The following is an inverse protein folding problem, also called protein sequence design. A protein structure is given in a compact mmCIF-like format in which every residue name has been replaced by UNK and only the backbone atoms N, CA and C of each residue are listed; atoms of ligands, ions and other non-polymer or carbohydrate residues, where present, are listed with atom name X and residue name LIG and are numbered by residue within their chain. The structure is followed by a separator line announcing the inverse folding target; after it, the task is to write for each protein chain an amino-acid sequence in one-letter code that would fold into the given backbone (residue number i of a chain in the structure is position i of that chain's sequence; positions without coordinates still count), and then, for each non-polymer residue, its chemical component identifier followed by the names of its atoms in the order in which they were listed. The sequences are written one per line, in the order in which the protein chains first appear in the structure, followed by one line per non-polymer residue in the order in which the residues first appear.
data_IF_314893058238
#
_entry.id   IF_314893058238
#
_cell.length_a   1.000
_cell.length_b   1.000
_cell.length_c   1.000
_cell.angle_alpha   90.00
_cell.angle_beta   90.00
_cell.angle_gamma   90.00
#
_symmetry.space_group_name_H-M   'P 1'
#
loop_
_entity.id
_entity.type
_entity.pdbx_description
1 polymer ?
#
# COMPACT_ATOMS: atom_id res chain seq x y z
N UNK A 1 46.34 -23.22 -52.63
CA UNK A 1 45.52 -22.66 -52.22
C UNK A 1 44.35 -22.66 -51.96
N UNK A 2 43.78 -22.41 -50.74
CA UNK A 2 42.13 -22.30 -50.60
C UNK A 2 41.94 -21.17 -50.41
N UNK A 3 40.84 -20.51 -50.94
CA UNK A 3 39.96 -19.71 -51.34
C UNK A 3 39.00 -19.92 -50.75
N UNK A 4 39.00 -19.56 -49.45
CA UNK A 4 38.02 -19.04 -47.90
C UNK A 4 36.69 -18.63 -48.73
N UNK A 5 35.00 -18.81 -48.66
CA UNK A 5 34.25 -18.33 -49.44
C UNK A 5 33.88 -18.01 -47.85
N UNK A 6 33.33 -16.42 -47.89
CA UNK A 6 32.43 -15.26 -47.03
C UNK A 6 31.15 -15.94 -47.14
N UNK A 7 30.28 -16.43 -46.33
CA UNK A 7 29.16 -16.27 -46.47
C UNK A 7 28.33 -14.93 -45.15
N UNK A 8 28.56 -13.69 -46.12
CA UNK A 8 27.55 -12.92 -45.53
C UNK A 8 26.35 -13.21 -44.86
N UNK A 9 26.52 -13.06 -43.90
CA UNK A 9 25.00 -13.16 -42.81
C UNK A 9 24.06 -12.04 -42.72
N UNK A 10 23.16 -11.75 -43.27
CA UNK A 10 22.22 -10.75 -43.66
C UNK A 10 21.61 -10.92 -42.09
N UNK A 11 22.19 -9.48 -41.28
CA UNK A 11 21.49 -9.29 -39.84
C UNK A 11 20.15 -8.70 -40.09
N UNK A 12 18.56 -9.29 -40.47
CA UNK A 12 17.82 -8.47 -40.85
C UNK A 12 17.22 -8.04 -39.29
N UNK A 13 17.69 -6.60 -39.16
CA UNK A 13 17.32 -5.61 -38.33
C UNK A 13 15.80 -5.64 -38.06
N UNK A 14 14.95 -6.62 -37.62
CA UNK A 14 13.46 -6.19 -37.27
C UNK A 14 13.12 -4.93 -36.18
N UNK A 15 12.90 -3.36 -36.87
CA UNK A 15 12.88 -2.22 -36.40
C UNK A 15 11.43 -2.76 -35.77
N UNK A 16 11.45 -2.78 -34.64
CA UNK A 16 10.13 -2.75 -33.61
C UNK A 16 9.71 -1.43 -33.42
N UNK A 17 8.76 -1.75 -34.25
CA UNK A 17 7.64 0.18 -33.73
C UNK A 17 7.50 -0.07 -32.20
N UNK A 18 8.18 0.53 -31.43
CA UNK A 18 7.82 1.29 -30.00
C UNK A 18 6.74 1.33 -30.47
N UNK A 19 5.88 1.06 -30.05
CA UNK A 19 4.02 1.11 -29.76
C UNK A 19 4.60 1.73 -28.06
N UNK A 20 3.35 3.19 -28.16
CA UNK A 20 3.77 4.09 -26.99
C UNK A 20 3.30 3.72 -26.02
N UNK A 21 4.41 3.18 -24.60
CA UNK A 21 4.10 2.50 -23.60
C UNK A 21 2.99 3.71 -22.87
N UNK A 22 1.97 3.68 -23.14
CA UNK A 22 0.93 4.48 -22.46
C UNK A 22 0.10 4.00 -21.72
N UNK A 23 0.52 2.95 -21.46
CA UNK A 23 -0.67 2.27 -19.97
C UNK A 23 0.37 2.22 -18.85
N UNK A 24 0.39 3.32 -18.18
CA UNK A 24 1.18 2.75 -16.82
C UNK A 24 0.23 2.07 -15.90
N UNK A 25 0.11 0.98 -15.85
CA UNK A 25 -0.48 0.13 -14.46
C UNK A 25 0.22 0.44 -12.98
N UNK A 26 -0.14 1.82 -12.56
CA UNK A 26 0.13 2.14 -11.60
C UNK A 26 -0.52 1.99 -10.17
N UNK A 27 -0.31 2.88 -9.58
CA UNK A 27 -1.09 2.42 -7.75
C UNK A 27 -2.96 2.47 -7.95
N UNK A 28 -3.03 3.30 -9.16
CA UNK A 28 -4.48 3.50 -9.24
C UNK A 28 -5.38 2.34 -9.77
N UNK A 29 -4.36 1.28 -10.76
CA UNK A 29 -5.44 0.13 -11.22
C UNK A 29 -5.86 -0.32 -10.06
N UNK A 30 -7.45 -0.50 -10.65
CA UNK A 30 -8.10 -1.19 -9.85
C UNK A 30 -8.38 -0.71 -8.05
N UNK A 31 -8.07 0.47 -8.09
CA UNK A 31 -7.68 0.93 -6.61
C UNK A 31 -8.51 2.53 -6.45
N UNK A 32 -9.62 2.26 -6.13
CA UNK A 32 -10.65 3.70 -5.81
C UNK A 32 -10.72 4.37 -4.74
N UNK A 33 -9.59 4.21 -3.43
CA UNK A 33 -9.58 4.40 -2.83
C UNK A 33 -8.12 4.64 -1.92
N UNK A 34 -7.88 5.66 -1.67
CA UNK A 34 -6.69 5.89 -0.60
C UNK A 34 -6.98 6.61 0.75
N UNK A 35 -6.43 6.20 1.86
CA UNK A 35 -6.85 6.02 2.96
C UNK A 35 -6.01 7.42 3.39
N UNK A 36 -6.58 8.31 3.58
CA UNK A 36 -6.59 9.17 3.98
C UNK A 36 -6.05 9.15 5.41
N UNK A 37 -4.65 9.72 5.88
CA UNK A 37 -3.70 10.03 6.77
C UNK A 37 -3.58 8.53 7.55
N UNK A 38 -3.17 7.69 6.69
CA UNK A 38 -3.38 6.37 6.42
C UNK A 38 -4.31 5.45 7.06
N UNK A 39 -5.64 6.22 7.07
CA UNK A 39 -7.03 5.78 7.34
C UNK A 39 -7.36 5.79 8.94
N UNK A 40 -8.30 4.65 9.37
CA UNK A 40 -9.14 5.03 10.39
C UNK A 40 -8.95 3.70 11.42
N UNK A 41 -8.17 3.55 12.49
CA UNK A 41 -8.03 2.50 13.40
C UNK A 41 -9.01 2.72 14.94
N UNK A 42 -9.93 2.47 15.52
CA UNK A 42 -10.45 2.22 16.23
C UNK A 42 -11.50 3.45 16.79
N UNK A 43 -12.24 4.10 15.43
CA UNK A 43 -13.12 4.82 15.45
C UNK A 43 -12.28 6.32 14.82
N UNK A 44 -11.15 6.13 14.88
CA UNK A 44 -10.25 7.60 14.97
C UNK A 44 -9.39 7.53 13.57
N UNK A 45 -9.74 8.78 13.55
CA UNK A 45 -9.13 9.51 12.02
C UNK A 45 -8.05 10.33 12.04
N UNK A 46 -7.29 10.56 10.70
CA UNK A 46 -6.17 11.36 11.02
C UNK A 46 -4.54 10.88 12.24
N UNK A 47 -5.07 10.13 12.13
CA UNK A 47 -4.14 10.11 13.38
C UNK A 47 -2.47 9.45 13.06
N UNK A 48 -1.77 9.30 11.32
CA UNK A 48 -0.67 8.71 10.88
C UNK A 48 -0.34 7.96 11.72
N UNK A 49 -1.04 7.06 12.58
CA UNK A 49 -0.08 5.77 13.70
C UNK A 49 -0.38 4.49 13.11
N UNK A 50 0.57 3.82 13.44
CA UNK A 50 1.02 2.28 12.80
C UNK A 50 -0.28 1.57 12.97
N UNK A 51 -1.37 1.87 13.86
CA UNK A 51 -2.54 1.11 14.26
C UNK A 51 -3.13 1.35 12.99
N UNK A 52 -3.56 2.46 12.21
CA UNK A 52 -4.11 3.12 11.34
C UNK A 52 -3.68 2.51 10.19
N UNK A 53 -2.36 2.21 9.92
CA UNK A 53 -1.25 1.79 9.04
C UNK A 53 -2.01 0.42 8.71
N UNK A 54 -1.13 -0.19 9.77
CA UNK A 54 -1.72 -1.88 9.51
C UNK A 54 -3.51 -2.56 10.03
N UNK A 55 -4.20 -1.68 10.17
CA UNK A 55 -5.74 -1.48 9.81
C UNK A 55 -6.36 -1.26 8.59
N UNK A 56 -5.91 -0.41 8.06
CA UNK A 56 -5.60 0.24 6.68
C UNK A 56 -5.35 -1.24 5.87
N UNK A 57 -4.48 -1.56 5.63
CA UNK A 57 -3.88 -2.78 4.85
C UNK A 57 -4.69 -3.96 5.14
N UNK A 58 -5.33 -4.91 6.10
CA UNK A 58 -6.09 -5.60 6.46
C UNK A 58 -7.24 -4.83 6.33
N UNK A 59 -7.68 -4.20 5.88
CA UNK A 59 -9.14 -3.60 5.43
C UNK A 59 -9.08 -3.91 4.06
N UNK A 60 -7.60 -3.94 3.44
CA UNK A 60 -7.66 -4.30 1.92
C UNK A 60 -7.03 -3.18 1.17
N UNK A 61 -6.97 -1.95 1.87
CA UNK A 61 -5.76 -0.84 1.67
C UNK A 61 -5.04 -1.21 0.66
N UNK A 62 -4.41 -0.36 -0.73
CA UNK A 62 -3.21 -0.74 -1.16
C UNK A 62 -2.42 0.82 -1.59
N UNK A 63 -3.29 2.21 -1.46
CA UNK A 63 -2.79 3.36 -1.41
C UNK A 63 -3.49 3.87 -0.21
N UNK A 64 -2.18 4.68 0.61
CA UNK A 64 -2.74 5.50 1.93
C UNK A 64 -1.67 6.60 1.80
N UNK A 65 -2.20 7.72 1.87
CA UNK A 65 -2.00 9.32 2.27
C UNK A 65 -0.99 9.40 3.78
N UNK A 66 -0.09 10.19 3.82
CA UNK A 66 0.93 10.46 5.13
C UNK A 66 0.84 11.66 5.06
N UNK A 67 0.84 12.37 6.35
CA UNK A 67 1.44 13.87 6.90
C UNK A 67 2.72 13.75 7.12
N UNK A 68 3.47 14.50 6.49
CA UNK A 68 5.00 14.93 6.92
C UNK A 68 5.31 16.33 7.15
N UNK A 69 5.27 16.06 9.29
CA UNK A 69 6.15 17.05 9.52
C UNK A 69 7.40 16.78 10.05
N UNK A 70 8.51 17.99 10.59
CA UNK A 70 9.28 17.96 11.41
C UNK A 70 9.56 18.01 12.90
N UNK A 71 10.02 17.56 13.76
CA UNK A 71 10.10 17.41 15.11
C UNK A 71 11.26 19.15 15.18
N UNK A 72 11.26 19.01 16.52
CA UNK A 72 12.20 20.66 17.03
C UNK A 72 13.49 20.11 16.68
N UNK A 73 14.09 18.70 16.86
CA UNK A 73 14.97 18.39 16.44
C UNK A 73 15.21 18.05 15.23
N UNK A 74 14.55 18.56 14.35
CA UNK A 74 14.65 18.09 12.86
C UNK A 74 14.40 16.63 12.03
N UNK A 75 13.75 15.88 12.69
CA UNK A 75 13.26 14.30 12.70
C UNK A 75 12.39 14.39 11.99
N UNK A 76 11.78 13.84 10.85
CA UNK A 76 10.82 13.54 9.91
C UNK A 76 9.89 12.29 10.79
N UNK A 77 8.51 13.39 11.02
CA UNK A 77 7.58 12.48 11.76
C UNK A 77 5.70 12.40 10.62
N UNK A 78 5.60 11.13 11.36
CA UNK A 78 3.92 11.06 10.36
C UNK A 78 2.67 11.96 11.34
N UNK A 79 2.70 13.13 10.51
CA UNK A 79 1.76 13.97 11.74
C UNK A 79 1.33 15.53 10.75
N UNK A 80 0.24 15.45 10.89
CA UNK A 80 -0.19 16.95 10.26
C UNK A 80 0.48 18.18 10.61
N UNK A 81 0.52 18.24 11.99
CA UNK A 81 0.42 20.11 12.46
C UNK A 81 1.32 19.39 14.01
N UNK A 82 2.14 20.33 14.34
CA UNK A 82 1.84 20.50 15.65
C UNK A 82 1.05 22.23 17.04
N UNK A 83 -0.53 22.63 16.05
CA UNK A 83 -1.26 23.06 16.43
C UNK A 83 -2.21 22.59 17.78
N UNK A 84 -1.96 23.59 18.59
CA UNK A 84 -2.98 23.44 19.77
C UNK A 84 -4.35 22.65 20.19
N UNK A 85 -5.10 23.67 19.36
CA UNK A 85 -6.53 23.30 18.66
C UNK A 85 -6.76 22.67 17.28
N UNK A 86 -5.54 22.21 16.65
CA UNK A 86 -5.65 21.17 15.45
C UNK A 86 -4.91 19.77 15.71
N UNK A 87 -4.12 19.61 15.64
CA UNK A 87 -3.50 17.53 15.40
C UNK A 87 -3.66 17.44 17.25
N UNK A 88 -2.78 18.57 17.72
CA UNK A 88 -3.23 17.89 19.27
C UNK A 88 -4.67 18.00 19.85
N UNK A 89 -5.42 18.04 19.83
CA UNK A 89 -7.17 18.04 20.34
C UNK A 89 -7.57 16.88 19.51
N UNK A 90 -7.37 16.67 18.03
CA UNK A 90 -7.59 15.48 17.57
C UNK A 90 -7.30 14.23 17.89
N UNK A 91 -5.67 14.28 18.06
CA UNK A 91 -5.37 13.18 18.82
C UNK A 91 -5.79 12.35 20.29
N UNK A 92 -6.64 13.13 21.05
CA UNK A 92 -6.49 13.30 22.58
C UNK A 92 -5.06 13.53 23.08
N UNK A 93 -3.87 14.61 22.85
CA UNK A 93 -2.61 14.50 23.02
C UNK A 93 -2.88 16.10 23.98
N UNK A 94 -2.12 15.98 25.27
CA UNK A 94 -2.04 17.53 26.05
C UNK A 94 -1.27 18.46 25.12
N UNK A 95 -1.45 19.37 24.55
CA UNK A 95 -0.54 20.73 24.15
C UNK A 95 0.04 21.35 25.02
N UNK A 96 1.70 21.42 24.91
CA UNK A 96 2.53 21.97 25.84
C UNK A 96 3.38 22.50 25.20
N UNK A 97 4.09 23.88 25.68
CA UNK A 97 5.23 24.96 24.95
C UNK A 97 6.63 23.89 25.63
N UNK A 98 7.14 24.27 24.43
CA UNK A 98 6.86 24.66 23.34
C UNK A 98 6.24 23.55 21.97
N UNK A 99 5.00 23.96 21.12
CA UNK A 99 4.51 22.85 20.46
C UNK A 99 4.70 22.08 20.13
N UNK A 100 6.23 21.86 19.58
CA UNK A 100 6.65 21.37 18.37
C UNK A 100 7.35 20.26 19.32
N UNK A 101 6.98 18.90 19.29
CA UNK A 101 7.94 18.28 20.23
C UNK A 101 9.56 17.73 19.60
N UNK A 102 10.24 17.59 20.43
CA UNK A 102 11.63 16.40 20.26
C UNK A 102 10.98 15.30 19.70
N UNK A 103 12.09 14.93 18.98
CA UNK A 103 11.52 13.28 18.61
C UNK A 103 11.76 12.36 19.68
N UNK A 104 12.27 12.41 20.69
CA UNK A 104 12.15 11.78 22.33
C UNK A 104 10.77 11.92 22.39
N UNK A 105 10.13 12.42 22.71
CA UNK A 105 9.09 13.14 23.32
C UNK A 105 8.06 12.67 21.96
N UNK A 106 8.23 12.79 20.71
CA UNK A 106 6.90 12.79 19.63
C UNK A 106 6.64 10.74 19.73
N UNK A 107 7.61 10.28 20.02
CA UNK A 107 7.78 8.68 19.85
C UNK A 107 7.30 8.12 21.41
N UNK A 108 7.20 8.99 22.60
CA UNK A 108 6.42 8.53 23.89
C UNK A 108 5.37 9.04 23.95
N UNK A 109 4.84 10.12 23.16
CA UNK A 109 3.68 10.54 23.14
C UNK A 109 2.95 9.79 22.61
N UNK A 110 2.04 8.91 23.21
CA UNK A 110 1.01 8.33 22.84
C UNK A 110 -0.33 8.88 21.75
N UNK A 111 -0.94 7.98 20.58
CA UNK A 111 -1.93 8.96 19.89
C UNK A 111 -3.34 8.53 20.50
N UNK A 112 -4.12 8.92 20.93
CA UNK A 112 -5.37 8.27 21.56
C UNK A 112 -5.10 7.30 22.85
N UNK A 113 -4.69 7.77 23.43
CA UNK A 113 -3.77 6.83 24.60
C UNK A 113 -2.90 5.50 24.55
N UNK A 114 -3.36 4.77 23.27
CA UNK A 114 -2.65 3.84 22.91
C UNK A 114 -1.88 3.49 21.61
N UNK A 115 -2.19 4.26 20.67
CA UNK A 115 -1.57 4.13 19.60
C UNK A 115 -0.41 4.69 19.52
N UNK A 116 0.13 4.05 18.20
CA UNK A 116 1.70 4.48 18.20
C UNK A 116 2.39 5.77 17.03
N UNK A 117 2.97 6.95 17.52
CA UNK A 117 3.36 7.88 16.72
C UNK A 117 4.81 6.95 15.92
N UNK A 118 4.35 7.50 14.42
CA UNK A 118 5.55 7.50 13.94
C UNK A 118 5.98 8.26 12.57
N UNK A 119 7.57 7.81 12.67
CA UNK A 119 9.00 8.70 12.29
C UNK A 119 8.78 8.21 10.67
N UNK A 120 9.59 9.08 9.57
CA UNK A 120 9.80 8.40 8.50
C UNK A 120 10.53 7.03 8.20
N UNK A 121 11.32 6.82 9.45
CA UNK A 121 11.77 5.38 9.59
C UNK A 121 11.30 4.39 9.66
N UNK A 122 9.98 4.36 10.84
CA UNK A 122 8.85 3.41 10.60
C UNK A 122 7.93 3.37 9.48
N UNK A 123 7.91 4.13 9.12
CA UNK A 123 7.13 4.44 7.92
C UNK A 123 7.52 3.41 6.90
N UNK A 124 9.11 3.65 5.86
CA UNK A 124 9.99 3.31 5.16
C UNK A 124 9.99 1.44 5.73
N UNK A 125 10.07 1.43 7.22
CA UNK A 125 10.55 -0.13 7.87
C UNK A 125 9.23 -1.01 7.60
N UNK A 126 7.91 -0.13 7.81
CA UNK A 126 6.32 -0.60 7.52
C UNK A 126 6.51 -1.14 5.67
N UNK A 127 6.58 0.22 4.77
CA UNK A 127 6.90 -0.58 3.55
C UNK A 127 7.70 -1.37 3.06
N UNK A 128 8.63 -1.28 3.62
CA UNK A 128 9.73 -2.60 2.97
C UNK A 128 9.47 -4.25 3.90
N UNK A 129 8.32 -4.02 4.98
CA UNK A 129 7.62 -5.27 5.45
C UNK A 129 5.96 -5.82 4.81
N UNK A 130 6.02 -4.41 3.98
CA UNK A 130 4.35 -4.23 3.36
C UNK A 130 4.53 -3.68 1.76
N UNK A 131 4.85 -4.85 1.13
CA UNK A 131 5.49 -4.97 -0.16
C UNK A 131 4.66 -4.21 -0.88
N UNK A 132 3.28 -4.51 -0.90
CA UNK A 132 2.17 -4.22 -1.89
C UNK A 132 1.06 -2.82 -1.20
N UNK A 133 1.75 -2.23 -0.74
CA UNK A 133 1.48 -0.56 -0.36
C UNK A 133 2.39 0.32 -1.03
N UNK A 134 1.71 1.25 -1.76
CA UNK A 134 1.62 2.33 -1.98
C UNK A 134 1.29 3.68 -1.19
N UNK A 135 2.76 5.00 -0.96
CA UNK A 135 2.61 5.63 0.16
C UNK A 135 2.19 7.15 -0.48
N UNK A 136 1.37 7.71 -0.59
CA UNK A 136 1.12 9.06 -0.98
C UNK A 136 1.86 10.09 0.03
N UNK A 137 2.48 10.99 -0.31
CA UNK A 137 3.29 11.96 0.63
C UNK A 137 2.63 13.09 0.62
N UNK A 138 1.95 13.46 1.72
CA UNK A 138 1.38 15.44 1.69
C UNK A 138 2.71 15.88 2.33
N UNK A 139 3.61 17.09 1.84
CA UNK A 139 4.71 17.40 2.56
C UNK A 139 4.37 18.90 3.64
N UNK A 140 2.69 18.98 3.93
CA UNK A 140 2.31 20.51 4.38
C UNK A 140 3.38 21.73 4.08
N UNK A 141 4.22 21.76 3.54
CA UNK A 141 5.13 22.79 2.95
C UNK A 141 5.12 22.97 1.99
N UNK A 142 5.40 24.27 0.83
CA UNK A 142 5.62 24.60 -0.26
C UNK A 142 6.75 25.48 -0.89
N UNK A 143 7.52 25.64 0.58
CA UNK A 143 9.14 26.10 0.03
C UNK A 143 10.03 25.20 0.05
N UNK A 144 11.03 25.49 -1.02
CA UNK A 144 11.63 24.66 -1.84
C UNK A 144 12.55 24.26 -0.71
N UNK A 145 13.14 24.41 0.38
CA UNK A 145 13.88 24.07 1.54
C UNK A 145 13.79 23.13 1.93
N UNK A 146 12.69 23.00 2.63
CA UNK A 146 11.68 22.26 3.30
C UNK A 146 11.29 21.09 2.43
N UNK A 147 10.29 21.22 1.27
CA UNK A 147 9.84 20.06 0.07
C UNK A 147 11.49 19.01 0.17
N UNK A 148 12.78 19.83 -0.22
CA UNK A 148 14.02 19.02 -1.01
C UNK A 148 14.22 18.27 0.22
N UNK A 149 14.64 19.14 1.63
CA UNK A 149 14.82 18.39 3.13
C UNK A 149 14.06 17.06 2.74
N UNK A 150 12.48 17.28 2.84
CA UNK A 150 11.87 16.14 3.32
C UNK A 150 11.79 14.60 2.63
N UNK A 151 11.85 15.29 0.85
CA UNK A 151 12.32 14.16 0.21
C UNK A 151 13.88 13.32 0.12
N UNK A 152 14.87 14.36 0.13
CA UNK A 152 16.02 14.02 0.57
C UNK A 152 16.28 13.21 1.87
N UNK A 153 15.94 13.49 2.95
CA UNK A 153 15.48 12.63 4.45
C UNK A 153 14.79 11.04 3.64
N UNK A 154 13.66 11.23 3.19
CA UNK A 154 13.41 9.97 2.68
C UNK A 154 14.02 8.90 2.00
N UNK A 155 14.71 9.45 1.35
CA UNK A 155 15.78 8.54 0.19
C UNK A 155 17.04 8.47 1.17
N UNK A 156 17.74 9.04 1.85
CA UNK A 156 18.67 8.83 2.79
C UNK A 156 18.29 7.46 3.91
N UNK A 157 17.23 7.41 4.65
CA UNK A 157 16.85 6.62 5.10
C UNK A 157 16.46 5.54 4.37
N UNK A 158 15.71 5.12 3.28
CA UNK A 158 15.84 4.11 2.71
C UNK A 158 16.96 3.41 1.95
N UNK A 159 17.84 3.97 1.46
CA UNK A 159 19.29 4.45 1.87
C UNK A 159 19.98 3.35 2.61
N UNK A 160 19.94 4.12 4.19
CA UNK A 160 20.39 3.42 5.05
C UNK A 160 20.00 2.00 5.72
N UNK A 161 19.18 2.25 5.25
CA UNK A 161 18.39 1.06 5.93
C UNK A 161 18.69 -0.55 4.50
N UNK A 162 19.20 -0.51 3.55
CA UNK A 162 19.39 -1.32 2.17
C UNK A 162 18.13 -1.42 2.29
N UNK A 163 17.25 -0.56 1.70
CA UNK A 163 16.13 -0.58 0.86
C UNK A 163 15.76 0.48 0.07
N UNK A 164 16.40 0.34 -0.59
CA UNK A 164 16.15 1.40 -1.55
C UNK A 164 14.98 1.22 -2.70
N UNK A 165 14.53 0.45 -2.46
CA UNK A 165 13.07 0.00 -3.73
C UNK A 165 12.16 0.52 -2.92
N UNK A 166 11.79 0.68 -1.46
CA UNK A 166 10.43 1.09 -0.88
C UNK A 166 10.15 2.88 -2.21
N UNK A 167 11.09 3.66 -2.71
CA UNK A 167 10.93 4.84 -2.76
C UNK A 167 10.24 4.88 -4.40
N UNK A 168 10.02 3.90 -5.48
CA UNK A 168 9.52 3.47 -6.27
C UNK A 168 7.99 3.09 -5.56
N UNK A 169 7.69 2.97 -4.60
CA UNK A 169 6.57 2.57 -3.95
C UNK A 169 5.67 3.79 -3.20
N UNK A 170 6.59 4.96 -3.49
CA UNK A 170 6.34 6.68 -2.62
C UNK A 170 5.78 7.43 -4.05
N UNK A 171 4.45 8.15 -3.87
CA UNK A 171 3.73 8.48 -4.65
C UNK A 171 3.71 10.48 -4.05
N UNK A 172 4.91 11.04 -4.95
CA UNK A 172 5.13 12.53 -4.46
C UNK A 172 3.71 13.33 -4.98
N UNK A 173 3.10 13.80 -3.92
CA UNK A 173 1.82 14.78 -4.34
C UNK A 173 2.40 16.18 -3.61
N UNK A 174 2.33 16.64 -5.23
CA UNK A 174 2.54 18.35 -5.18
C UNK A 174 2.11 19.55 -5.33
N UNK A 175 1.80 20.44 -5.07
CA UNK A 175 1.04 21.54 -4.73
C UNK A 175 1.09 22.71 -5.87
N UNK A 176 2.34 22.73 -6.29
CA UNK A 176 2.25 23.75 -7.25
C UNK A 176 4.03 22.83 -8.73
N UNK A 177 3.57 23.75 -10.03
CA UNK A 177 4.73 23.25 -10.91
C UNK A 177 6.05 22.93 -10.58
N UNK A 178 6.73 24.11 -9.51
CA UNK A 178 7.97 24.35 -9.52
C UNK A 178 8.39 22.84 -8.71
N UNK A 179 7.73 22.43 -7.53
CA UNK A 179 8.01 21.23 -7.11
C UNK A 179 8.33 20.24 -7.47
N UNK A 180 7.66 19.69 -8.51
CA UNK A 180 7.72 18.30 -9.46
C UNK A 180 9.17 18.63 -9.94
N UNK A 181 10.05 19.71 -10.40
CA UNK A 181 11.35 19.74 -10.71
C UNK A 181 12.40 19.85 -9.41
N UNK A 182 11.97 20.64 -8.12
CA UNK A 182 12.77 20.42 -6.98
C UNK A 182 12.46 18.62 -6.24
N UNK A 183 11.69 18.13 -6.48
CA UNK A 183 11.69 16.68 -5.82
C UNK A 183 12.09 15.78 -7.24
N UNK A 184 12.18 16.02 -8.07
CA UNK A 184 12.89 15.33 -9.66
C UNK A 184 14.23 14.97 -9.29
N UNK A 185 14.80 16.17 -9.17
CA UNK A 185 16.03 16.15 -8.56
C UNK A 185 17.03 15.56 -7.64
N UNK A 186 16.01 15.08 -6.83
CA UNK A 186 16.19 14.17 -5.62
C UNK A 186 16.39 12.67 -5.79
N UNK A 187 15.17 11.93 -6.18
CA UNK A 187 14.91 10.93 -6.81
C UNK A 187 13.82 11.17 -7.64
N UNK A 188 13.74 10.21 -8.47
CA UNK A 188 12.88 10.45 -10.19
C UNK A 188 11.91 9.04 -9.65
N UNK A 189 11.25 9.59 -8.83
CA UNK A 189 9.81 8.32 -8.41
C UNK A 189 8.82 8.42 -10.12
N UNK A 190 8.29 7.13 -9.73
CA UNK A 190 7.70 6.78 -10.93
C UNK A 190 6.09 7.21 -10.69
N UNK A 191 5.85 7.39 -10.23
CA UNK A 191 4.29 8.32 -10.09
C UNK A 191 4.14 8.95 -9.23
N UNK A 192 2.90 10.23 -9.93
CA UNK A 192 2.71 11.15 -9.05
C UNK A 192 1.45 12.06 -9.14
N UNK A 193 1.26 12.76 -8.16
CA UNK A 193 0.00 13.05 -7.88
C UNK A 193 -0.03 14.94 -8.00
N UNK A 194 -1.24 15.55 -8.66
CA UNK A 194 -1.01 17.05 -8.98
C UNK A 194 -2.06 17.41 -7.82
N UNK A 195 -2.05 18.10 -6.23
CA UNK A 195 -3.11 18.56 -5.83
C UNK A 195 -3.24 19.45 -5.59
N UNK A 196 -4.60 19.72 -6.00
CA UNK A 196 -5.24 21.22 -5.72
C UNK A 196 -5.63 21.59 -4.14
N UNK A 197 -5.04 21.43 -2.94
CA UNK A 197 -5.41 21.28 -1.96
C UNK A 197 -5.02 23.57 -1.97
N UNK A 198 -3.99 23.71 -2.43
CA UNK A 198 -3.77 25.19 -1.85
C UNK A 198 -4.37 25.84 -3.28
N UNK A 199 -4.72 25.34 -4.51
CA UNK A 199 -5.17 26.19 -5.31
C UNK A 199 -6.69 26.30 -5.60
N UNK A 200 -6.94 27.66 -5.11
CA UNK A 200 -8.10 28.08 -5.09
C UNK A 200 -8.83 28.20 -6.49
N UNK A 201 -8.50 28.75 -7.40
CA UNK A 201 -8.56 29.13 -8.50
C UNK A 201 -8.42 28.59 -9.91
N UNK A 202 -8.71 27.03 -9.78
CA UNK A 202 -7.68 26.21 -11.03
C UNK A 202 -7.79 26.69 -12.41
N UNK A 203 -6.97 26.68 -13.15
CA UNK A 203 -6.99 26.53 -14.78
C UNK A 203 -6.78 24.88 -15.43
N UNK A 204 -8.04 24.07 -15.20
CA UNK A 204 -7.82 23.23 -15.22
C UNK A 204 -7.26 22.66 -16.76
N UNK A 205 -7.36 23.03 -18.07
CA UNK A 205 -6.53 22.92 -18.98
C UNK A 205 -5.35 22.96 -18.74
N UNK A 206 -4.48 23.84 -18.12
CA UNK A 206 -2.84 24.42 -18.01
C UNK A 206 -2.68 23.45 -17.08
N UNK A 207 -3.17 23.19 -16.02
CA UNK A 207 -2.83 21.76 -14.88
C UNK A 207 -2.86 20.76 -15.94
N UNK A 208 -4.18 20.54 -16.93
CA UNK A 208 -3.91 19.01 -17.65
C UNK A 208 -2.79 19.06 -18.73
N UNK A 209 -2.48 19.89 -19.22
CA UNK A 209 -1.19 19.75 -19.69
C UNK A 209 0.33 20.09 -19.15
N UNK A 210 0.42 20.57 -18.25
CA UNK A 210 1.26 20.31 -17.44
C UNK A 210 1.73 19.05 -17.11
N UNK A 211 0.47 18.04 -16.09
CA UNK A 211 0.54 16.65 -16.04
C UNK A 211 0.80 16.27 -16.81
N UNK A 212 0.44 16.01 -18.58
CA UNK A 212 1.09 15.14 -19.99
C UNK A 212 2.43 15.79 -19.76
N UNK A 213 2.90 17.12 -19.84
CA UNK A 213 4.33 17.66 -19.90
C UNK A 213 4.83 16.34 -19.31
N UNK A 214 4.55 17.03 -17.85
CA UNK A 214 5.58 16.07 -16.85
C UNK A 214 5.57 14.23 -16.53
N UNK A 215 4.49 13.69 -17.07
CA UNK A 215 4.31 12.76 -16.90
C UNK A 215 3.04 12.43 -15.71
N UNK A 216 2.03 13.12 -15.25
CA UNK A 216 1.43 12.91 -14.02
C UNK A 216 0.32 12.62 -14.44
N UNK A 217 -0.32 11.26 -13.77
CA UNK A 217 -1.33 10.44 -14.06
C UNK A 217 -2.38 10.94 -13.42
N UNK A 218 -2.05 11.69 -11.98
CA UNK A 218 -3.50 11.72 -11.18
C UNK A 218 -3.49 13.30 -10.64
N UNK A 219 -4.67 13.75 -10.51
CA UNK A 219 -5.08 15.10 -10.42
C UNK A 219 -6.02 14.64 -8.52
N UNK A 220 -5.93 15.40 -7.60
CA UNK A 220 -6.79 15.36 -6.60
C UNK A 220 -7.68 16.23 -6.23
N UNK A 221 -8.76 16.77 -5.93
CA UNK A 221 -9.76 18.04 -6.34
C UNK A 221 -10.32 18.06 -5.01
N UNK A 222 -10.33 19.19 -4.42
CA UNK A 222 -11.94 19.11 -3.01
C UNK A 222 -13.19 18.23 -3.88
N UNK A 223 -13.73 17.76 -2.84
CA UNK A 223 -15.12 16.98 -3.61
C UNK A 223 -16.33 18.38 -3.92
N UNK A 224 -16.23 19.50 -3.29
CA UNK A 224 -17.38 20.22 -3.46
C UNK A 224 -16.96 20.77 -5.62
N UNK A 225 -15.59 20.83 -5.62
CA UNK A 225 -15.07 21.34 -6.95
C UNK A 225 -14.92 20.56 -8.30
N UNK A 226 -15.99 19.12 -8.02
CA UNK A 226 -15.89 17.98 -8.98
C UNK A 226 -17.60 17.94 -9.83
N UNK A 227 -17.18 18.58 -11.06
CA UNK A 227 -18.14 18.54 -12.04
C UNK A 227 -17.73 18.08 -13.27
N UNK A 228 -18.58 17.73 -13.81
CA UNK A 228 -18.65 17.27 -15.14
C UNK A 228 -17.64 17.70 -16.27
N UNK A 229 -17.70 18.77 -16.67
CA UNK A 229 -16.67 19.65 -16.97
C UNK A 229 -14.96 19.44 -16.73
N UNK A 230 -15.15 19.48 -14.98
CA UNK A 230 -13.77 19.22 -14.58
C UNK A 230 -12.89 18.08 -15.20
N UNK A 231 -13.91 17.43 -14.83
CA UNK A 231 -13.41 15.48 -15.63
C UNK A 231 -13.56 15.71 -16.49
N UNK A 232 -13.88 15.74 -17.50
CA UNK A 232 -14.16 15.59 -18.51
C UNK A 232 -12.78 16.31 -18.92
N UNK A 233 -12.63 17.36 -18.87
CA UNK A 233 -11.00 18.30 -19.01
C UNK A 233 -9.91 17.62 -18.68
N UNK A 234 -10.06 16.68 -17.59
CA UNK A 234 -8.34 15.84 -17.22
C UNK A 234 -8.50 14.49 -17.97
N UNK A 235 -10.20 13.81 -17.93
CA UNK A 235 -9.82 12.60 -18.77
C UNK A 235 -9.63 12.89 -20.31
N UNK A 236 -9.73 13.63 -20.50
CA UNK A 236 -9.69 13.97 -22.28
C UNK A 236 -8.15 14.06 -22.33
N UNK A 237 -7.24 14.26 -21.39
CA UNK A 237 -5.08 13.97 -21.12
C UNK A 237 -4.95 12.86 -20.58
N UNK A 238 -6.71 11.69 -20.22
CA UNK A 238 -5.38 10.56 -19.35
C UNK A 238 -5.65 10.50 -18.34
N UNK A 239 -5.88 11.71 -17.51
CA UNK A 239 -5.44 12.00 -16.29
C UNK A 239 -6.59 11.52 -15.03
N UNK A 240 -6.15 10.84 -14.20
CA UNK A 240 -7.40 10.34 -13.19
C UNK A 240 -7.64 11.76 -12.23
N UNK A 241 -8.71 11.48 -12.06
CA UNK A 241 -8.86 12.33 -10.64
C UNK A 241 -9.60 12.01 -9.44
N UNK A 242 -8.92 11.96 -8.32
CA UNK A 242 -9.32 11.57 -6.93
C UNK A 242 -9.98 13.01 -6.34
N UNK A 243 -10.83 12.69 -5.64
CA UNK A 243 -11.67 13.63 -4.78
C UNK A 243 -11.31 13.41 -3.03
N UNK A 244 -11.18 14.62 -2.28
CA UNK A 244 -10.25 14.20 -1.02
C UNK A 244 -12.09 15.34 -0.01
N UNK A 245 -12.35 15.33 0.99
CA UNK A 245 -11.91 14.17 1.94
C UNK A 245 -13.50 13.23 2.03
N UNK A 246 -13.89 12.00 1.08
CA UNK A 246 -15.20 11.32 1.09
C UNK A 246 -15.51 10.51 2.42
N UNK A 247 -16.69 10.53 3.20
CA UNK A 247 -16.67 9.62 4.30
C UNK A 247 -18.01 8.90 3.55
N UNK A 248 -18.79 9.80 3.31
CA UNK A 248 -20.54 9.07 2.93
C UNK A 248 -20.22 7.87 1.69
N UNK A 249 -21.51 6.60 1.82
CA UNK A 249 -21.71 6.01 0.53
C UNK A 249 -22.14 6.88 -0.43
N UNK A 250 -23.05 7.64 -0.17
CA UNK A 250 -24.06 8.56 -0.98
C UNK A 250 -23.12 9.47 -2.22
N UNK A 251 -22.34 10.06 -1.22
CA UNK A 251 -21.59 11.16 -1.95
C UNK A 251 -20.65 10.17 -2.69
N UNK A 252 -20.49 9.43 -2.63
CA UNK A 252 -19.24 8.52 -3.33
C UNK A 252 -19.58 8.22 -4.41
N UNK A 253 -21.03 7.61 -4.93
CA UNK A 253 -22.26 7.48 -5.61
C UNK A 253 -22.06 8.19 -6.49
N UNK A 254 -22.39 9.01 -5.70
CA UNK A 254 -23.40 10.74 -6.49
C UNK A 254 -21.92 11.34 -7.34
N UNK A 255 -20.49 10.84 -7.16
CA UNK A 255 -19.28 11.57 -8.07
C UNK A 255 -18.89 10.23 -8.68
N UNK A 256 -19.07 8.84 -8.56
CA UNK A 256 -18.55 7.73 -9.53
C UNK A 256 -19.95 8.02 -10.60
N UNK A 257 -20.94 8.30 -10.45
CA UNK A 257 -22.36 8.42 -11.39
C UNK A 257 -21.36 9.87 -12.54
N UNK A 258 -20.75 10.95 -11.75
CA UNK A 258 -20.15 11.96 -12.48
C UNK A 258 -18.99 11.66 -13.12
N UNK A 259 -18.22 10.22 -13.11
CA UNK A 259 -17.81 9.47 -13.25
C UNK A 259 -15.83 9.88 -12.50
N UNK A 260 -15.59 10.05 -11.66
CA UNK A 260 -14.72 9.99 -10.94
C UNK A 260 -14.44 8.82 -10.75
N UNK A 261 -12.92 9.19 -10.85
CA UNK A 261 -11.85 7.34 -10.57
C UNK A 261 -11.78 7.36 -9.22
N UNK A 262 -11.60 7.99 -8.08
CA UNK A 262 -11.09 7.74 -7.15
C UNK A 262 -11.08 9.15 -5.78
N UNK A 263 -11.20 8.24 -4.42
CA UNK A 263 -11.49 9.41 -3.38
C UNK A 263 -10.46 8.55 -2.50
N UNK A 264 -9.98 10.01 -1.53
CA UNK A 264 -9.59 9.84 -0.50
C UNK A 264 -10.26 9.83 0.63
N UNK A 265 -10.05 8.97 1.71
CA UNK A 265 -11.75 8.55 2.71
C UNK A 265 -10.90 7.82 3.97
N UNK A 266 -11.54 8.25 4.89
CA UNK A 266 -11.27 7.68 6.34
C UNK A 266 -11.71 6.85 7.08
N UNK A 267 -12.79 6.21 6.37
CA UNK A 267 -13.87 5.37 6.69
C UNK A 267 -14.38 4.55 5.69
N UNK A 268 -14.63 4.98 4.46
CA UNK A 268 -15.11 3.77 3.57
C UNK A 268 -14.23 2.35 3.35
N UNK A 269 -14.37 1.47 3.65
CA UNK A 269 -13.33 0.44 3.47
C UNK A 269 -13.47 -0.51 2.30
N UNK A 270 -12.00 -1.23 1.09
CA UNK A 270 -12.52 -1.89 0.02
C UNK A 270 -13.68 -2.71 0.38
N UNK A 271 -13.50 -3.85 1.10
CA UNK A 271 -14.86 -4.72 1.13
C UNK A 271 -15.98 -4.23 1.06
N UNK A 272 -15.96 -2.79 1.42
CA UNK A 272 -17.39 -2.17 1.34
C UNK A 272 -17.70 -1.39 -0.04
N UNK A 273 -17.04 -1.55 -1.19
CA UNK A 273 -17.37 -0.58 -2.40
C UNK A 273 -18.22 -1.28 -3.12
N UNK A 274 -18.97 -2.68 -3.03
CA UNK A 274 -19.89 -3.38 -3.27
C UNK A 274 -21.81 -2.06 -2.82
N UNK A 275 -21.36 -1.32 -1.88
CA UNK A 275 -22.43 -0.75 -1.79
C UNK A 275 -22.49 0.49 -2.43
N UNK A 276 -21.80 1.06 -3.31
CA UNK A 276 -21.76 2.00 -4.33
C UNK A 276 -21.12 1.35 -5.91
N UNK A 277 -21.67 0.16 -6.05
CA UNK A 277 -21.39 -0.26 -7.26
C UNK A 277 -20.02 -0.96 -8.06
N UNK A 278 -19.12 -0.93 -6.97
CA UNK A 278 -17.39 -0.89 -6.93
C UNK A 278 -17.31 -2.83 -6.63
N UNK A 279 -16.34 -3.22 -6.64
CA UNK A 279 -15.73 -4.27 -6.29
C UNK A 279 -14.60 -3.84 -5.53
N UNK A 280 -14.37 -4.62 -4.45
CA UNK A 280 -13.35 -5.08 -3.85
C UNK A 280 -12.07 -5.80 -4.98
N UNK A 281 -11.11 -4.69 -4.84
CA UNK A 281 -9.98 -5.47 -5.62
C UNK A 281 -9.27 -6.92 -5.16
N UNK A 282 -9.74 -7.64 -3.74
CA UNK A 282 -9.20 -8.91 -3.21
C UNK A 282 -10.02 -9.58 -3.48
N UNK A 283 -9.48 -11.08 -3.98
CA UNK A 283 -10.21 -11.85 -4.92
C UNK A 283 -9.51 -13.34 -4.56
N UNK A 284 -10.46 -14.33 -4.12
CA UNK A 284 -9.50 -15.24 -4.11
C UNK A 284 -9.79 -16.11 -5.86
N UNK A 285 -8.93 -16.77 -6.02
CA UNK A 285 -8.19 -17.57 -7.45
C UNK A 285 -8.20 -18.95 -7.49
N UNK A 286 -8.55 -19.70 -8.36
CA UNK A 286 -7.91 -21.15 -8.39
C UNK A 286 -6.57 -20.86 -9.40
N UNK A 287 -5.63 -21.67 -8.29
CA UNK A 287 -4.34 -22.14 -9.18
C UNK A 287 -4.32 -23.07 -8.99
N UNK A 288 -3.75 -24.07 -10.33
CA UNK A 288 -3.38 -25.17 -10.35
C UNK A 288 -1.90 -25.37 -10.33
N UNK A 289 -1.47 -26.07 -9.67
CA UNK A 289 0.19 -26.62 -9.59
C UNK A 289 0.41 -28.07 -9.52
N UNK A 290 1.34 -28.57 -10.15
CA UNK A 290 2.11 -29.69 -10.18
C UNK A 290 2.90 -29.65 -9.03
N UNK A 291 2.74 -31.01 -8.18
CA UNK A 291 3.15 -31.35 -7.16
C UNK A 291 4.16 -32.82 -7.10
N UNK A 292 5.04 -33.36 -8.22
CA UNK A 292 5.85 -33.94 -8.65
C UNK A 292 4.61 -34.52 -9.49
N UNK A 293 4.26 -35.84 -9.58
CA UNK A 293 2.88 -36.49 -10.68
C UNK A 293 1.34 -35.96 -10.55
N UNK A 294 1.22 -35.14 -9.39
CA UNK A 294 0.02 -35.23 -8.85
C UNK A 294 0.30 -33.55 -9.45
N UNK A 295 -1.42 -33.15 -10.02
CA UNK A 295 -1.75 -31.81 -10.24
C UNK A 295 -2.92 -31.49 -8.89
N UNK A 296 -2.84 -30.18 -8.41
CA UNK A 296 -3.50 -29.49 -7.37
C UNK A 296 -3.75 -28.37 -7.57
N UNK A 297 -5.38 -28.08 -7.56
CA UNK A 297 -5.86 -26.44 -7.34
C UNK A 297 -6.21 -26.21 -5.91
N UNK A 298 -5.25 -25.48 -5.49
CA UNK A 298 -5.56 -24.21 -4.52
C UNK A 298 -6.52 -23.50 -4.83
N UNK A 299 -7.57 -22.90 -3.65
CA UNK A 299 -7.70 -20.86 -3.69
C UNK A 299 -6.63 -20.39 -3.20
N UNK A 300 -6.11 -19.44 -3.58
CA UNK A 300 -4.96 -18.79 -3.51
C UNK A 300 -5.62 -17.03 -3.46
N UNK A 301 -5.05 -16.18 -2.59
CA UNK A 301 -4.98 -15.04 -2.34
C UNK A 301 -4.04 -14.18 -2.29
N UNK A 302 -3.66 -12.97 -3.85
CA UNK A 302 -2.66 -12.32 -4.05
C UNK A 302 -2.87 -11.72 -2.15
N UNK A 303 -1.10 -11.91 -1.42
CA UNK A 303 -1.07 -10.96 -0.34
C UNK A 303 0.65 -10.78 -0.45
N UNK A 304 1.05 -9.45 -0.48
CA UNK A 304 2.68 -8.93 -0.23
C UNK A 304 2.83 -9.44 -2.13
N UNK A 305 2.46 -9.16 -3.08
CA UNK A 305 2.57 -9.71 -4.02
C UNK A 305 2.91 -11.31 -4.82
N UNK A 306 2.68 -12.43 -3.59
CA UNK A 306 2.98 -12.92 -3.65
C UNK A 306 1.47 -14.02 -3.49
N UNK A 307 1.28 -15.38 -4.29
CA UNK A 307 -0.18 -16.71 -3.76
C UNK A 307 0.34 -16.84 -2.17
N UNK A 308 -0.50 -16.42 -1.41
CA UNK A 308 -1.07 -17.08 -0.31
C UNK A 308 -1.84 -18.22 -0.14
N UNK A 309 -1.96 -19.30 0.20
CA UNK A 309 -2.95 -19.78 0.16
C UNK A 309 -3.65 -20.77 1.79
N UNK A 310 -5.08 -21.16 1.93
CA UNK A 310 -5.36 -21.49 3.17
C UNK A 310 -5.00 -22.90 3.58
N UNK A 311 -4.13 -22.73 4.74
CA UNK A 311 -2.67 -24.28 5.41
C UNK A 311 -3.84 -24.98 5.55
N UNK A 312 -4.78 -25.06 5.42
CA UNK A 312 -5.91 -26.66 5.56
C UNK A 312 -5.72 -26.94 4.46
N UNK A 313 -5.60 -26.31 3.05
CA UNK A 313 -5.29 -26.80 1.71
C UNK A 313 -3.95 -27.77 1.84
N UNK A 314 -3.00 -27.36 2.10
CA UNK A 314 -1.35 -27.98 1.99
C UNK A 314 -1.66 -29.31 3.12
N UNK A 315 -2.86 -29.50 4.08
CA UNK A 315 -2.81 -30.50 4.72
C UNK A 315 -3.06 -31.97 4.16
N UNK A 316 -3.97 -31.39 3.03
CA UNK A 316 -4.88 -32.49 2.35
C UNK A 316 -3.82 -33.32 1.55
N UNK A 317 -2.61 -32.38 0.99
CA UNK A 317 -1.48 -33.07 -0.16
C UNK A 317 -0.63 -33.81 0.73
N UNK A 318 -0.17 -34.87 -0.61
CA UNK A 318 0.49 -35.76 -0.10
C UNK A 318 0.46 -36.60 1.21
N UNK A 319 1.53 -36.57 2.15
CA UNK A 319 1.29 -37.37 3.25
C UNK A 319 0.26 -36.59 4.50
N UNK A 320 0.29 -35.34 4.02
CA UNK A 320 -0.41 -34.47 4.96
C UNK A 320 0.44 -33.93 5.92
N UNK A 321 0.03 -32.97 6.97
CA UNK A 321 0.66 -33.24 8.20
C UNK A 321 -0.67 -32.76 9.51
N UNK A 322 -0.39 -32.53 10.81
CA UNK A 322 -1.08 -32.04 11.87
C UNK A 322 -0.26 -30.57 12.16
N UNK A 323 -1.32 -30.05 13.07
CA UNK A 323 -0.54 -28.80 13.53
C UNK A 323 -0.49 -28.76 14.69
N UNK A 324 0.32 -28.31 15.79
CA UNK A 324 0.33 -28.37 16.83
C UNK A 324 0.77 -26.22 17.04
N UNK A 325 -1.06 -25.65 18.05
CA UNK A 325 -0.31 -24.88 18.39
C UNK A 325 -0.22 -24.31 19.83
N UNK A 326 0.97 -23.91 19.64
CA UNK A 326 1.26 -23.64 21.37
C UNK A 326 1.62 -21.98 21.38
N UNK A 327 0.08 -21.67 22.15
CA UNK A 327 0.18 -20.37 22.65
C UNK A 327 0.55 -19.39 23.75
N UNK A 328 1.52 -20.12 24.30
CA UNK A 328 2.51 -19.63 24.92
C UNK A 328 3.86 -19.01 24.50
N UNK A 329 3.92 -19.98 23.30
CA UNK A 329 5.29 -19.79 22.53
C UNK A 329 4.97 -18.73 21.19
N UNK A 330 3.81 -18.95 21.24
CA UNK A 330 3.37 -18.19 20.09
C UNK A 330 3.87 -18.95 18.60
N UNK A 331 3.71 -20.54 18.90
CA UNK A 331 4.39 -21.43 17.57
C UNK A 331 3.67 -22.30 17.32
N UNK A 332 3.22 -22.50 15.77
CA UNK A 332 2.31 -23.61 15.00
C UNK A 332 3.19 -24.17 14.71
N UNK A 333 3.33 -25.36 15.30
CA UNK A 333 4.04 -26.98 14.06
C UNK A 333 3.54 -27.60 13.56
N UNK A 334 3.97 -27.87 12.59
CA UNK A 334 3.36 -28.78 11.54
C UNK A 334 4.59 -30.27 11.63
N UNK A 335 3.70 -31.09 12.20
CA UNK A 335 4.05 -32.80 12.17
C UNK A 335 3.56 -33.63 10.63
N UNK A 336 4.68 -33.79 9.71
CA UNK A 336 4.34 -35.14 8.91
C UNK A 336 3.35 -36.08 8.84
N UNK A 337 3.05 -36.48 8.05
CA UNK A 337 2.60 -38.03 8.12
C UNK A 337 0.94 -38.35 8.71
N UNK A 338 0.82 -37.06 9.59
CA UNK A 338 -0.94 -37.02 10.07
C UNK A 338 -1.61 -36.44 9.37
N UNK A 339 -3.02 -36.84 9.12
CA UNK A 339 -4.05 -35.81 8.96
C UNK A 339 -4.28 -34.57 9.85
N UNK A 340 -4.25 -33.86 9.10
CA UNK A 340 -5.03 -32.47 9.88
C UNK A 340 -6.36 -32.37 10.11
N UNK A 341 -6.18 -32.57 12.00
CA UNK A 341 -7.76 -32.64 12.87
C UNK A 341 -7.98 -31.52 12.86
N UNK A 342 -7.60 -30.32 13.30
CA UNK A 342 -7.71 -29.06 13.76
C UNK A 342 -6.73 -28.11 13.70
N UNK A 343 -6.54 -26.83 13.78
CA UNK A 343 -6.13 -25.47 14.23
C UNK A 343 -6.75 -25.25 15.62
N UNK A 344 -7.88 -25.74 15.94
CA UNK A 344 -8.88 -25.40 17.33
C UNK A 344 -9.10 -23.49 17.33
N UNK A 345 -8.34 -22.76 15.98
CA UNK A 345 -9.10 -21.42 15.67
C UNK A 345 -10.34 -21.78 14.35
N UNK A 346 -10.80 -22.68 14.42
CA UNK A 346 -12.35 -22.93 13.56
C UNK A 346 -13.40 -21.99 14.34
N UNK A 347 -13.25 -22.22 15.49
CA UNK A 347 -14.23 -21.38 16.53
C UNK A 347 -13.99 -19.67 16.43
N UNK A 348 -13.15 -18.99 15.78
CA UNK A 348 -12.90 -18.01 15.41
C UNK A 348 -12.59 -17.58 13.95
N UNK A 349 -13.23 -18.11 13.22
CA UNK A 349 -13.17 -18.08 11.63
C UNK A 349 -14.46 -16.76 11.40
N UNK A 350 -13.90 -15.84 10.99
CA UNK A 350 -14.92 -14.72 10.44
C UNK A 350 -15.84 -15.16 9.20
N UNK A 351 -16.79 -15.86 8.99
CA UNK A 351 -17.13 -16.15 7.47
C UNK A 351 -18.01 -14.72 6.87
N UNK A 352 -17.58 -13.58 7.37
CA UNK A 352 -18.25 -12.70 6.27
C UNK A 352 -17.96 -12.03 5.31
N UNK A 353 -16.72 -13.12 4.85
CA UNK A 353 -16.12 -12.98 3.16
C UNK A 353 -15.69 -11.52 3.20
N UNK A 354 -15.26 -10.86 4.19
CA UNK A 354 -14.48 -9.41 3.90
C UNK A 354 -12.85 -9.65 3.66
N UNK A 355 -12.37 -10.61 3.74
CA UNK A 355 -11.32 -10.74 3.66
C UNK A 355 -10.18 -10.11 4.46
N UNK A 356 -11.00 -9.98 5.80
CA UNK A 356 -9.11 -8.68 6.93
C UNK A 356 -7.95 -9.43 7.07
N UNK A 357 -7.61 -8.80 6.54
CA UNK A 357 -5.85 -9.50 6.73
C UNK A 357 -5.40 -8.76 8.10
N UNK A 358 -4.83 -9.94 8.69
CA UNK A 358 -3.16 -9.37 9.65
C UNK A 358 -2.43 -10.66 10.04
N UNK A 359 -1.16 -9.73 9.95
CA UNK A 359 0.25 -10.79 9.47
C UNK A 359 -0.24 -11.64 11.04
N UNK A 360 0.28 -12.71 11.29
CA UNK A 360 -0.20 -13.88 12.42
C UNK A 360 0.78 -13.60 13.42
N UNK A 361 0.22 -13.12 14.54
CA UNK A 361 1.59 -13.11 15.76
C UNK A 361 2.17 -14.71 15.97
N UNK A 362 2.37 -15.32 15.51
CA UNK A 362 3.09 -17.12 15.44
C UNK A 362 4.56 -17.14 14.64
N UNK A 363 5.13 -17.81 14.86
CA UNK A 363 6.28 -18.65 13.98
C UNK A 363 6.09 -19.88 13.89
N UNK A 364 6.25 -19.70 12.33
CA UNK A 364 5.89 -21.52 11.71
C UNK A 364 6.94 -22.63 11.81
N UNK A 365 7.04 -23.91 12.26
CA UNK A 365 7.72 -24.50 12.22
C UNK A 365 7.28 -26.03 11.94
N UNK A 366 8.34 -26.47 11.38
CA UNK A 366 8.08 -27.92 10.49
C UNK A 366 8.84 -28.96 11.16
N UNK A 367 8.29 -29.98 11.64
CA UNK A 367 9.02 -30.77 12.52
C UNK A 367 10.01 -30.00 13.78
N UNK A 368 9.26 -29.54 14.21
CA UNK A 368 10.06 -28.94 15.30
C UNK A 368 11.48 -28.01 14.89
N UNK A 369 11.19 -27.74 13.52
CA UNK A 369 12.22 -26.42 13.23
C UNK A 369 11.45 -25.42 12.55
N UNK A 370 11.75 -24.10 13.28
CA UNK A 370 11.79 -22.72 12.59
C UNK A 370 11.66 -22.35 11.04
N UNK A 371 10.89 -22.36 10.17
CA UNK A 371 10.54 -22.01 9.04
C UNK A 371 10.64 -20.38 9.00
N UNK A 372 11.32 -20.09 7.23
CA UNK A 372 10.70 -18.34 7.29
C UNK A 372 9.61 -18.26 6.83
N UNK A 373 8.40 -18.93 6.78
CA UNK A 373 7.33 -18.95 5.96
C UNK A 373 6.69 -17.70 7.44
N UNK A 374 6.12 -16.44 6.80
CA UNK A 374 5.35 -15.63 7.34
C UNK A 374 3.60 -15.74 7.40
N UNK A 375 2.81 -16.54 8.52
CA UNK A 375 1.85 -16.95 7.79
C UNK A 375 0.89 -15.20 8.31
N UNK A 376 -0.80 -15.11 7.41
CA UNK A 376 -1.59 -14.19 7.17
C UNK A 376 -2.74 -15.06 7.78
N UNK A 377 -3.05 -14.16 8.83
CA UNK A 377 -4.57 -14.34 9.14
C UNK A 377 -5.82 -13.59 8.19
N UNK A 378 -6.25 -14.65 7.34
CA UNK A 378 -7.39 -13.97 6.80
C UNK A 378 -8.74 -13.94 7.22
N UNK A 379 -9.29 -13.20 7.55
CA UNK A 379 -10.66 -13.59 8.18
C UNK A 379 -10.84 -14.80 9.55
N UNK A 380 -9.17 -14.59 10.05
CA UNK A 380 -8.98 -15.64 11.18
C UNK A 380 -8.22 -16.60 10.74
N UNK A 381 -8.60 -17.41 9.30
CA UNK A 381 -8.08 -18.26 9.00
C UNK A 381 -6.27 -17.90 8.86
N UNK A 382 -5.66 -18.89 8.87
CA UNK A 382 -4.04 -19.11 8.65
C UNK A 382 -3.79 -19.76 6.78
N UNK A 383 -2.99 -18.58 6.35
CA UNK A 383 -2.93 -18.42 4.95
C UNK A 383 -1.32 -18.26 4.92
N UNK A 384 -0.40 -18.98 3.98
CA UNK A 384 0.78 -19.51 4.28
C UNK A 384 0.62 -18.95 2.26
N UNK A 385 2.70 -18.45 2.22
CA UNK A 385 2.73 -18.18 0.74
C UNK A 385 2.96 -19.83 -0.14
N UNK A 386 2.26 -19.76 -1.16
CA UNK A 386 2.44 -21.37 -2.01
C UNK A 386 3.41 -21.22 -2.11
N UNK A 387 4.77 -20.54 -2.89
CA UNK A 387 5.45 -21.23 -3.20
C UNK A 387 6.73 -21.45 -2.17
N UNK A 388 6.64 -20.50 -1.00
CA UNK A 388 7.41 -21.01 0.16
C UNK A 388 7.33 -22.61 0.72
N UNK A 389 6.09 -22.86 0.58
CA UNK A 389 5.35 -24.40 1.41
C UNK A 389 5.46 -25.21 0.61
N UNK A 390 5.50 -25.11 -1.02
CA UNK A 390 5.69 -26.01 -1.84
C UNK A 390 6.91 -26.59 -1.28
N UNK A 391 7.97 -25.55 -1.57
CA UNK A 391 9.53 -25.68 -0.95
C UNK A 391 10.09 -26.36 -0.61
N UNK A 392 9.18 -26.53 0.98
CA UNK A 392 9.23 -26.48 2.42
C UNK A 392 8.75 -27.93 2.41
N UNK A 393 7.72 -28.50 1.32
CA UNK A 393 7.09 -29.81 1.52
C UNK A 393 7.49 -30.71 0.77
N UNK A 394 8.74 -30.12 0.16
CA UNK A 394 9.33 -31.13 -1.10
C UNK A 394 9.00 -31.42 -2.54
N UNK A 395 8.06 -30.58 -2.53
CA UNK A 395 7.35 -30.71 -3.83
C UNK A 395 7.75 -29.56 -4.83
N UNK A 396 9.08 -28.83 -4.63
CA UNK A 396 10.07 -27.96 -5.53
C UNK A 396 11.18 -28.42 -6.02
N UNK A 397 11.27 -29.76 -6.85
CA UNK A 397 12.45 -29.64 -7.56
C UNK A 397 11.69 -30.44 -9.14
#
# INVERSE_FOLDING_TARGET
MFAKKITAVMLTVVLGLALPLTAFAGWQENNPLVAHALGEADGKIETNSKEAFLASWGNGFRAMEIDFTYTSDGVLVARHDFEADGTYYRLEQEANAPLVMDSKTYQNSKIVYDQTPLTAVDILALMAEYPDVYLITDTKDTDQATVQKQFSDLKKIAEAMEQPQVLERIVPQIYNEEMYDWVKEIYPFQEWIYTLYLNYYPNYPEIADFCVEKGIGTVTIEYARVTKEVLNTLHAKGIKVYAHTINRYKQFEDLLALGLDGIYTDRIKPYELKWVGLSDSRKTEQKTVSLGNTEVTFCTLPIFNEDYVPLRQFAKVGKGFFAQYDALNKTLNLVPGKQFTCLGNELLMNDSGKLIMKKADLRLLYNAKETKIHPVLVDGEIFVSLSQMTALLGFGE
#
